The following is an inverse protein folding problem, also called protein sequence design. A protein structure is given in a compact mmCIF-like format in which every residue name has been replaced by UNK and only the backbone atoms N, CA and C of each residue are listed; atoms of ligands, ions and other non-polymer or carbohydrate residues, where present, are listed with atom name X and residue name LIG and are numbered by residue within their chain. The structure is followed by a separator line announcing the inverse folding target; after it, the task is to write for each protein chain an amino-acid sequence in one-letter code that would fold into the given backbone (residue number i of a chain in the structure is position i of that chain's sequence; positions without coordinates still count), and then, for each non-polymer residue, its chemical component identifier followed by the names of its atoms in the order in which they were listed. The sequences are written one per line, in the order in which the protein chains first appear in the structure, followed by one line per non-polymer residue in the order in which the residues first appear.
data_IF_062705516335
#
_entry.id   IF_062705516335
#
_cell.length_a   1.000
_cell.length_b   1.000
_cell.length_c   1.000
_cell.angle_alpha   90.00
_cell.angle_beta   90.00
_cell.angle_gamma   90.00
#
_symmetry.space_group_name_H-M   'P 1'
#
loop_
_entity.id
_entity.type
_entity.pdbx_description
1 polymer ?
#
# COMPACT_ATOMS: atom_id res chain seq x y z
N UNK A 1 41.72 51.70 -23.21
CA UNK A 1 41.12 52.36 -22.63
C UNK A 1 39.61 50.87 -23.59
N UNK A 2 39.74 49.61 -22.82
CA UNK A 2 39.25 48.29 -23.61
C UNK A 2 38.16 48.46 -23.09
N UNK A 3 37.24 47.88 -24.21
CA UNK A 3 35.56 47.82 -23.75
C UNK A 3 35.41 46.63 -23.57
N UNK A 4 34.69 46.19 -21.98
CA UNK A 4 34.33 45.18 -21.51
C UNK A 4 32.65 45.19 -22.39
N UNK A 5 32.67 43.75 -22.69
CA UNK A 5 31.47 43.11 -23.48
C UNK A 5 30.66 42.27 -22.57
N UNK A 6 29.68 42.45 -22.32
CA UNK A 6 28.29 42.22 -21.90
C UNK A 6 28.26 41.14 -22.27
N UNK A 7 28.47 39.91 -21.68
CA UNK A 7 27.81 38.35 -21.90
C UNK A 7 26.50 38.26 -21.49
N UNK A 8 25.50 38.14 -21.98
CA UNK A 8 24.31 37.28 -21.68
C UNK A 8 23.75 36.38 -21.13
N UNK A 9 23.18 35.84 -20.42
CA UNK A 9 23.33 34.70 -19.64
C UNK A 9 22.65 33.58 -21.16
N UNK A 10 23.00 32.53 -20.85
CA UNK A 10 22.74 30.87 -21.66
C UNK A 10 21.50 30.50 -21.19
N UNK A 11 20.48 30.70 -21.94
CA UNK A 11 19.08 30.11 -22.24
C UNK A 11 19.34 28.59 -21.63
N UNK A 12 19.49 28.24 -20.55
CA UNK A 12 19.32 26.51 -20.03
C UNK A 12 17.42 26.35 -20.79
N UNK A 13 17.78 25.25 -22.26
CA UNK A 13 16.63 24.66 -22.35
C UNK A 13 16.35 23.07 -21.60
N UNK A 14 14.65 23.06 -21.51
CA UNK A 14 14.76 22.36 -20.48
C UNK A 14 14.98 20.69 -21.61
N UNK A 15 15.81 19.79 -20.76
CA UNK A 15 15.67 18.66 -21.55
C UNK A 15 14.44 17.61 -21.31
N UNK A 16 14.10 17.28 -22.66
CA UNK A 16 12.89 16.49 -22.72
C UNK A 16 13.35 15.07 -21.85
N UNK A 17 13.15 14.58 -21.10
CA UNK A 17 13.21 13.27 -20.26
C UNK A 17 12.29 12.33 -21.18
N UNK A 18 12.70 11.22 -21.89
CA UNK A 18 12.32 10.21 -22.75
C UNK A 18 11.94 9.42 -22.18
N UNK A 19 10.63 9.21 -22.87
CA UNK A 19 9.80 8.24 -22.06
C UNK A 19 10.19 6.73 -21.85
N UNK A 20 10.96 6.57 -22.28
CA UNK A 20 11.73 5.13 -22.48
C UNK A 20 11.87 4.63 -20.53
N UNK A 21 12.50 5.98 -20.08
CA UNK A 21 13.44 5.80 -18.96
C UNK A 21 12.47 6.03 -17.80
N UNK A 22 11.14 6.17 -18.05
CA UNK A 22 9.66 6.08 -16.83
C UNK A 22 9.09 4.98 -17.01
N UNK A 23 9.47 4.03 -17.81
CA UNK A 23 9.04 2.74 -18.16
C UNK A 23 9.90 2.10 -17.36
N UNK A 24 11.46 1.63 -17.88
CA UNK A 24 12.75 1.39 -16.77
C UNK A 24 12.76 1.45 -15.75
N UNK A 25 11.88 2.69 -15.07
CA UNK A 25 12.09 2.48 -13.83
C UNK A 25 11.28 1.78 -12.57
N UNK A 26 9.71 1.67 -13.28
CA UNK A 26 8.70 1.64 -12.98
C UNK A 26 9.19 -0.26 -12.63
N UNK A 27 9.20 -1.04 -13.99
CA UNK A 27 9.74 -2.27 -13.56
C UNK A 27 10.95 -2.52 -12.93
N UNK A 28 11.55 -2.02 -12.21
CA UNK A 28 12.35 -1.80 -11.45
C UNK A 28 12.45 -1.49 -10.17
N UNK A 29 11.94 -0.68 -10.01
CA UNK A 29 10.77 -0.55 -8.53
C UNK A 29 9.99 -1.37 -7.89
N UNK A 30 9.58 -2.21 -9.08
CA UNK A 30 8.21 -3.74 -8.76
C UNK A 30 9.30 -4.73 -7.92
N UNK A 31 10.42 -4.95 -8.65
CA UNK A 31 11.42 -5.68 -8.22
C UNK A 31 11.98 -5.74 -7.09
N UNK A 32 12.69 -4.64 -6.88
CA UNK A 32 13.11 -3.95 -5.62
C UNK A 32 12.11 -4.06 -4.50
N UNK A 33 11.19 -3.79 -4.60
CA UNK A 33 9.32 -3.59 -3.69
C UNK A 33 9.37 -5.24 -3.46
N UNK A 34 9.49 -6.43 -4.75
CA UNK A 34 8.93 -7.29 -4.57
C UNK A 34 10.50 -8.25 -3.22
N UNK A 35 11.56 -7.72 -3.95
CA UNK A 35 13.14 -8.29 -2.74
C UNK A 35 13.01 -7.89 -1.58
N UNK A 36 12.90 -6.44 -1.18
CA UNK A 36 12.45 -6.06 0.24
C UNK A 36 11.53 -6.32 1.37
N UNK A 37 10.61 -6.62 0.09
CA UNK A 37 8.89 -7.87 0.85
C UNK A 37 9.69 -9.23 1.04
N UNK A 38 10.62 -9.88 0.22
CA UNK A 38 11.08 -11.07 0.29
C UNK A 38 12.08 -11.33 2.07
N UNK A 39 12.95 -10.45 1.71
CA UNK A 39 13.39 -10.19 2.53
C UNK A 39 13.12 -9.76 4.24
N UNK A 40 12.26 -9.49 4.00
CA UNK A 40 11.24 -8.98 5.89
C UNK A 40 11.01 -10.35 6.84
N UNK A 41 10.77 -11.39 6.22
CA UNK A 41 10.55 -12.87 6.22
C UNK A 41 10.96 -13.29 7.19
N UNK A 42 11.92 -12.89 7.83
CA UNK A 42 12.90 -13.25 9.25
C UNK A 42 12.93 -12.69 10.23
N UNK A 43 11.96 -12.19 10.71
CA UNK A 43 11.71 -11.40 11.88
C UNK A 43 10.44 -11.27 12.19
N UNK A 44 9.94 -12.83 13.62
CA UNK A 44 9.05 -13.04 13.89
C UNK A 44 7.56 -14.25 13.83
N UNK A 45 8.47 -15.28 14.17
CA UNK A 45 7.95 -16.79 14.02
C UNK A 45 6.75 -17.14 14.49
N UNK A 46 6.40 -16.08 16.02
CA UNK A 46 5.01 -16.23 16.49
C UNK A 46 3.79 -16.03 15.77
N UNK A 47 3.18 -16.73 16.01
CA UNK A 47 1.47 -15.71 15.36
C UNK A 47 0.99 -14.79 16.11
N UNK A 48 1.26 -14.22 16.65
CA UNK A 48 1.54 -13.15 17.39
C UNK A 48 1.17 -11.86 16.57
N UNK A 49 2.87 -11.94 16.41
CA UNK A 49 3.70 -10.81 15.73
C UNK A 49 3.17 -10.52 14.18
N UNK A 50 2.58 -11.50 13.87
CA UNK A 50 2.02 -11.91 12.65
C UNK A 50 0.66 -11.19 12.19
N UNK A 51 -0.31 -11.82 13.55
CA UNK A 51 -1.28 -10.94 13.65
C UNK A 51 -1.52 -9.16 13.94
N UNK A 52 -0.33 -8.52 14.71
CA UNK A 52 -0.03 -7.43 15.02
C UNK A 52 0.11 -6.66 13.61
N UNK A 53 0.79 -7.59 12.58
CA UNK A 53 1.37 -6.58 11.51
C UNK A 53 0.23 -7.09 10.57
N UNK A 54 -0.55 -7.52 10.51
CA UNK A 54 -1.40 -7.56 10.08
C UNK A 54 -2.48 -6.26 10.38
N UNK A 55 -2.54 -6.07 11.62
CA UNK A 55 -3.70 -5.18 12.32
C UNK A 55 -2.89 -3.82 11.67
N UNK A 56 -1.81 -3.86 11.33
CA UNK A 56 -0.86 -2.47 11.48
C UNK A 56 -0.94 -2.44 9.82
N UNK A 57 -0.90 -3.62 8.78
CA UNK A 57 -1.28 -3.35 7.20
C UNK A 57 -2.40 -2.57 7.53
N UNK A 58 -3.90 -3.17 8.22
CA UNK A 58 -4.53 -2.76 8.23
C UNK A 58 -5.18 -1.26 8.08
N UNK A 59 -4.32 -0.65 9.40
CA UNK A 59 -4.25 0.47 9.25
C UNK A 59 -3.83 1.25 8.63
N UNK A 60 -3.17 1.26 7.95
CA UNK A 60 -2.65 1.40 7.04
C UNK A 60 -3.24 1.82 5.50
N UNK A 61 -3.83 0.21 4.93
CA UNK A 61 -4.94 1.04 4.52
C UNK A 61 -6.00 1.26 4.56
N UNK A 62 -6.36 1.59 5.48
CA UNK A 62 -7.60 2.51 5.87
C UNK A 62 -6.93 3.82 5.69
N UNK A 63 -5.66 4.35 6.37
CA UNK A 63 -4.99 5.45 5.65
C UNK A 63 -5.07 6.19 4.59
N UNK A 64 -3.93 4.42 3.60
CA UNK A 64 -3.84 5.21 2.28
C UNK A 64 -5.16 5.69 2.06
N UNK A 65 -6.95 4.43 2.21
CA UNK A 65 -7.73 5.10 2.01
C UNK A 65 -8.39 5.88 1.64
N UNK A 66 -8.56 6.79 2.71
CA UNK A 66 -9.10 7.99 3.40
C UNK A 66 -8.02 9.39 2.53
N UNK A 67 -6.96 8.87 2.96
CA UNK A 67 -5.77 9.94 1.88
C UNK A 67 -6.02 10.28 0.63
N UNK A 68 -6.48 9.29 0.26
CA UNK A 68 -6.54 9.06 -1.61
C UNK A 68 -7.61 9.76 -2.14
N UNK A 69 -8.93 10.05 -0.84
CA UNK A 69 -10.33 10.20 -1.58
C UNK A 69 -10.13 11.24 -2.09
N UNK A 70 -9.59 12.42 -1.56
CA UNK A 70 -9.56 13.87 -2.49
C UNK A 70 -9.30 13.97 -3.79
N UNK A 71 -8.35 13.07 -3.92
CA UNK A 71 -7.42 12.90 -5.50
C UNK A 71 -8.10 11.89 -6.47
N UNK A 72 -8.58 11.37 -6.53
CA UNK A 72 -9.47 10.09 -6.64
C UNK A 72 -10.67 10.82 -7.58
N UNK A 73 -10.27 10.80 -9.32
CA UNK A 73 -11.27 11.45 -9.92
C UNK A 73 -12.04 10.93 -10.86
N UNK A 74 -11.79 9.20 -10.88
CA UNK A 74 -12.94 8.44 -11.17
C UNK A 74 -14.15 7.88 -10.21
N UNK A 75 -15.23 8.05 -11.05
CA UNK A 75 -16.36 7.62 -9.91
C UNK A 75 -16.42 6.28 -9.22
N UNK A 76 -16.15 5.31 -10.44
CA UNK A 76 -16.40 3.97 -9.97
C UNK A 76 -15.18 3.66 -9.46
N UNK A 77 -13.88 3.97 -9.05
CA UNK A 77 -12.70 4.05 -8.66
C UNK A 77 -13.02 4.71 -6.98
N UNK A 78 -13.81 6.36 -7.10
CA UNK A 78 -14.05 6.61 -5.72
C UNK A 78 -15.21 5.48 -5.02
N UNK A 79 -16.16 4.97 -5.83
CA UNK A 79 -17.08 3.81 -5.06
C UNK A 79 -16.27 2.82 -4.83
N UNK A 80 -15.11 2.24 -5.55
CA UNK A 80 -14.22 1.08 -5.12
C UNK A 80 -13.76 1.08 -3.39
N UNK A 81 -12.78 2.76 -3.86
CA UNK A 81 -12.21 3.25 -2.00
C UNK A 81 -13.40 3.29 -1.34
N UNK A 82 -14.10 3.27 -1.16
CA UNK A 82 -14.99 3.93 0.23
C UNK A 82 -16.03 2.50 0.53
N UNK A 83 -16.42 1.93 -0.64
CA UNK A 83 -16.34 0.41 -0.57
C UNK A 83 -15.50 -0.31 0.51
N UNK A 84 -13.85 -0.22 -0.22
CA UNK A 84 -13.10 -0.91 0.36
C UNK A 84 -12.47 -0.47 1.92
N UNK A 85 -12.99 0.94 1.77
CA UNK A 85 -11.93 1.85 3.40
C UNK A 85 -13.08 0.88 4.53
N UNK A 86 -14.61 1.26 4.37
CA UNK A 86 -15.27 0.83 4.72
C UNK A 86 -15.34 -1.19 5.26
N UNK A 87 -15.14 -2.17 4.47
CA UNK A 87 -14.80 -3.17 4.90
C UNK A 87 -13.47 -3.51 5.63
N UNK A 88 -12.66 -2.80 5.23
CA UNK A 88 -11.12 -2.17 5.87
C UNK A 88 -11.25 -1.88 7.54
N UNK A 89 -12.07 -0.79 7.84
CA UNK A 89 -12.56 -0.04 9.10
C UNK A 89 -13.56 -1.24 10.20
N UNK A 90 -14.08 -2.15 9.32
CA UNK A 90 -15.09 -2.83 9.66
C UNK A 90 -13.86 -4.32 10.45
N UNK A 91 -13.19 -4.60 9.72
CA UNK A 91 -12.52 -5.71 9.72
C UNK A 91 -11.50 -5.55 11.02
N UNK A 92 -11.04 -4.13 10.93
CA UNK A 92 -9.84 -3.98 11.56
C UNK A 92 -10.05 -4.04 12.80
N UNK A 93 -11.77 -4.19 13.33
CA UNK A 93 -12.15 -4.64 15.29
C UNK A 93 -11.95 -6.00 15.35
N UNK A 94 -12.29 -6.84 14.00
CA UNK A 94 -11.91 -8.66 14.42
C UNK A 94 -10.37 -8.41 14.16
N UNK A 95 -9.55 -7.84 13.24
CA UNK A 95 -8.28 -8.32 13.90
C UNK A 95 -7.78 -7.45 15.12
N UNK A 96 -8.06 -7.10 15.54
CA UNK A 96 -7.58 -6.28 16.74
C UNK A 96 -8.30 -6.82 17.70
N UNK A 97 -9.14 -7.42 18.19
CA UNK A 97 -9.76 -8.58 18.94
C UNK A 97 -8.81 -9.99 19.06
N UNK A 98 -8.48 -10.42 17.63
CA UNK A 98 -7.43 -11.04 17.46
C UNK A 98 -5.99 -11.18 18.02
N UNK A 99 -5.74 -9.71 17.84
CA UNK A 99 -4.44 -9.51 18.48
C UNK A 99 -4.28 -9.60 19.75
N UNK A 100 -5.34 -8.86 20.65
CA UNK A 100 -5.49 -9.17 21.94
C UNK A 100 -5.68 -10.49 22.40
N UNK A 101 -6.47 -11.92 21.31
CA UNK A 101 -6.33 -12.72 22.38
C UNK A 101 -4.89 -13.30 22.18
N UNK A 102 -4.01 -12.95 21.73
CA UNK A 102 -2.50 -13.24 21.70
C UNK A 102 -1.44 -12.50 22.87
N UNK A 103 -2.12 -11.90 23.48
CA UNK A 103 -1.77 -10.82 24.67
C UNK A 103 -1.20 -9.65 24.40
N UNK A 104 -1.23 -9.27 23.30
CA UNK A 104 -1.06 -7.81 22.59
C UNK A 104 -2.39 -6.90 22.27
N UNK A 105 -1.96 -6.07 23.60
CA UNK A 105 -2.85 -5.01 23.29
C UNK A 105 -2.76 -4.20 22.39
N UNK A 106 -1.56 -3.46 21.82
CA UNK A 106 -1.36 -2.16 21.02
C UNK A 106 0.27 -3.07 20.34
N UNK A 107 0.21 -2.48 18.87
CA UNK A 107 1.26 -2.90 18.01
C UNK A 107 2.51 -2.46 18.64
N UNK A 108 3.49 -3.02 18.71
CA UNK A 108 4.73 -2.97 19.20
C UNK A 108 5.40 -2.27 18.28
N UNK A 109 6.38 -0.49 18.52
CA UNK A 109 6.82 -0.16 18.06
C UNK A 109 7.89 -0.58 17.25
N UNK A 110 8.84 -1.85 17.49
CA UNK A 110 9.75 -2.21 16.67
C UNK A 110 8.58 -3.20 15.23
N UNK A 111 7.86 -3.83 15.56
CA UNK A 111 7.20 -4.30 14.47
C UNK A 111 6.15 -3.27 13.57
N UNK A 112 6.08 -2.09 13.94
CA UNK A 112 5.71 -0.96 13.69
C UNK A 112 6.87 -0.36 12.64
N UNK A 113 7.67 -0.08 13.17
CA UNK A 113 9.33 0.04 12.19
C UNK A 113 9.27 -0.83 11.29
N UNK A 114 9.05 -1.78 11.42
CA UNK A 114 9.34 -2.68 10.03
C UNK A 114 8.54 -2.76 9.27
N UNK A 115 7.54 -2.15 9.60
CA UNK A 115 5.53 -1.95 8.59
C UNK A 115 6.37 -0.62 8.07
N UNK A 116 7.09 0.13 8.02
CA UNK A 116 6.80 1.24 7.67
C UNK A 116 6.98 1.74 6.36
N UNK A 117 5.70 1.84 5.33
CA UNK A 117 5.70 2.45 4.08
C UNK A 117 6.50 3.93 3.89
N UNK A 118 7.24 3.88 3.09
CA UNK A 118 8.10 5.26 2.72
C UNK A 118 8.18 5.27 1.31
N UNK A 119 7.38 4.47 0.65
CA UNK A 119 7.58 4.79 -0.82
C UNK A 119 6.22 5.20 -1.41
N UNK A 120 5.08 4.59 -0.66
CA UNK A 120 3.83 5.02 -1.40
C UNK A 120 2.99 6.47 -1.54
N UNK A 121 3.49 7.02 -0.54
CA UNK A 121 3.01 8.52 -0.68
C UNK A 121 3.69 9.10 -1.73
N UNK A 122 5.45 9.22 -1.74
CA UNK A 122 5.98 10.06 -2.85
C UNK A 122 5.40 9.27 -3.95
N UNK A 123 5.26 8.37 -4.47
CA UNK A 123 4.73 7.17 -5.37
C UNK A 123 3.31 8.18 -5.98
N UNK A 124 2.36 8.43 -4.94
CA UNK A 124 1.07 8.85 -5.61
C UNK A 124 1.46 10.65 -5.47
N UNK A 125 2.20 11.11 -4.67
CA UNK A 125 2.47 12.54 -5.10
C UNK A 125 2.90 13.05 -6.21
N UNK A 126 3.95 11.72 -7.01
CA UNK A 126 4.30 12.17 -8.51
C UNK A 126 3.43 11.77 -9.28
N UNK A 127 2.49 11.13 -8.96
CA UNK A 127 1.43 10.56 -9.58
C UNK A 127 0.10 11.32 -9.90
N UNK A 128 0.06 12.30 -9.08
CA UNK A 128 -0.53 13.27 -8.98
C UNK A 128 -0.03 14.61 -10.05
N UNK A 129 1.00 14.56 -9.99
CA UNK A 129 1.70 15.50 -10.69
C UNK A 129 1.99 15.36 -11.73
N UNK A 130 1.69 14.13 -12.42
CA UNK A 130 1.84 13.64 -13.77
C UNK A 130 0.19 13.25 -14.09
N UNK A 131 -0.78 13.13 -13.50
CA UNK A 131 -2.26 13.14 -13.49
C UNK A 131 -2.60 11.97 -13.89
N UNK A 132 -1.81 10.79 -13.05
CA UNK A 132 -1.63 9.95 -13.50
C UNK A 132 -2.29 8.85 -11.81
N UNK A 133 -2.54 9.80 -11.26
CA UNK A 133 -3.34 9.78 -9.71
C UNK A 133 -3.83 8.12 -9.96
N UNK A 134 -5.02 8.11 -10.27
CA UNK A 134 -6.00 7.24 -10.52
C UNK A 134 -5.70 5.71 -10.91
N UNK A 135 -5.11 5.67 -12.16
CA UNK A 135 -3.96 4.40 -12.35
C UNK A 135 -2.74 4.23 -11.42
N UNK A 136 -2.08 4.75 -10.68
CA UNK A 136 -1.13 4.59 -9.83
C UNK A 136 -1.73 3.98 -8.38
N UNK A 137 -2.55 5.14 -8.12
CA UNK A 137 -3.53 4.47 -7.03
C UNK A 137 -4.31 2.94 -6.80
N UNK A 138 -4.75 2.57 -8.49
CA UNK A 138 -5.33 1.62 -8.31
C UNK A 138 -4.00 0.20 -8.25
N UNK A 139 -3.15 0.75 -8.67
CA UNK A 139 -1.86 -0.55 -8.97
C UNK A 139 -1.72 -0.44 -7.39
N UNK A 140 -1.55 0.85 -6.52
CA UNK A 140 -0.53 0.99 -5.21
C UNK A 140 -1.57 0.05 -4.64
N UNK A 141 -3.14 0.31 -3.82
CA UNK A 141 -4.14 -0.08 -3.28
C UNK A 141 -4.22 -1.99 -3.81
N UNK A 142 -4.05 -1.74 -4.94
CA UNK A 142 -3.99 -4.34 -5.16
C UNK A 142 -2.99 -4.25 -4.60
N UNK A 143 -1.73 -4.25 -4.92
CA UNK A 143 -0.74 -4.45 -4.05
C UNK A 143 -0.62 -4.38 -2.92
N UNK A 144 -0.99 -3.06 -2.23
CA UNK A 144 -1.20 -3.44 -0.53
C UNK A 144 -2.57 -4.24 -0.43
N UNK A 145 -3.77 -4.22 -0.49
CA UNK A 145 -4.46 -5.32 -0.66
C UNK A 145 -4.02 -7.17 -0.85
N UNK A 146 -3.31 -6.95 -1.70
CA UNK A 146 -2.45 -8.75 -2.25
C UNK A 146 -1.86 -9.08 -1.01
N UNK A 147 -0.75 -8.09 -0.39
CA UNK A 147 0.25 -8.59 0.61
C UNK A 147 -0.48 -8.57 1.91
N UNK A 148 -1.87 -7.96 2.05
CA UNK A 148 -2.56 -8.36 3.41
C UNK A 148 -3.11 -9.55 3.07
N UNK A 149 -3.75 -10.14 2.35
CA UNK A 149 -4.32 -11.36 1.97
C UNK A 149 -2.89 -12.65 2.00
N UNK A 150 -2.11 -12.11 1.19
CA UNK A 150 -0.97 -13.35 1.98
C UNK A 150 -0.53 -13.39 3.16
N UNK A 151 -0.65 -12.56 3.58
CA UNK A 151 -0.13 -12.57 5.62
C UNK A 151 -1.37 -12.98 6.16
N UNK A 152 -2.66 -12.53 5.60
CA UNK A 152 -3.69 -13.41 6.06
C UNK A 152 -4.06 -14.76 5.84
N UNK A 153 -3.62 -15.23 4.78
CA UNK A 153 -3.87 -16.74 4.34
C UNK A 153 -2.35 -17.55 5.44
N UNK A 154 -1.54 -16.97 5.26
CA UNK A 154 -0.19 -17.18 6.42
C UNK A 154 -0.66 -17.61 7.84
N UNK A 155 -1.52 -16.46 8.12
CA UNK A 155 -2.01 -16.79 9.86
C UNK A 155 -3.25 -17.97 9.79
N UNK A 156 -4.06 -17.82 8.91
CA UNK A 156 -4.89 -18.96 9.08
C UNK A 156 -5.13 -20.27 9.21
N UNK A 157 -4.38 -21.10 8.64
CA UNK A 157 -3.70 -22.44 9.11
C UNK A 157 -3.03 -22.65 10.57
N UNK A 158 -2.57 -21.00 11.19
CA UNK A 158 -2.07 -21.67 12.82
C UNK A 158 -2.64 -21.09 13.63
N UNK A 159 -3.67 -20.26 13.40
CA UNK A 159 -4.77 -20.04 14.51
C UNK A 159 -5.88 -21.01 14.86
N UNK A 160 -5.17 -21.40 16.20
CA UNK A 160 -5.95 -22.70 16.84
C UNK A 160 -7.26 -22.67 16.53
N UNK A 161 -8.46 -21.75 17.02
CA UNK A 161 -9.68 -21.64 17.30
C UNK A 161 -10.51 -21.70 16.17
N UNK A 162 -11.71 -22.24 15.66
CA UNK A 162 -12.29 -22.20 14.35
C UNK A 162 -13.24 -20.78 14.29
N UNK A 163 -13.36 -19.96 15.35
CA UNK A 163 -14.18 -18.95 15.10
C UNK A 163 -13.10 -17.74 14.73
N UNK A 164 -11.96 -17.63 14.80
CA UNK A 164 -10.83 -16.97 14.36
C UNK A 164 -10.42 -17.42 12.74
N UNK A 165 -10.36 -18.50 12.51
CA UNK A 165 -10.23 -18.96 11.23
C UNK A 165 -11.59 -18.66 10.13
N UNK A 166 -12.34 -18.39 11.09
CA UNK A 166 -13.74 -18.29 10.03
C UNK A 166 -13.45 -16.91 9.81
N UNK A 167 -13.73 -15.78 10.43
CA UNK A 167 -12.90 -14.53 10.86
C UNK A 167 -12.06 -13.71 9.65
N UNK A 168 -11.00 -14.47 10.02
CA UNK A 168 -9.65 -14.16 8.57
C UNK A 168 -10.29 -14.66 7.08
N UNK A 169 -10.84 -15.85 7.29
CA UNK A 169 -11.70 -16.11 5.66
C UNK A 169 -12.26 -14.97 5.13
N UNK A 170 -13.26 -14.72 6.09
CA UNK A 170 -14.37 -13.55 6.06
C UNK A 170 -13.75 -12.25 5.53
N UNK A 171 -12.42 -11.71 6.02
CA UNK A 171 -11.83 -10.72 6.02
C UNK A 171 -11.02 -10.82 4.50
N UNK A 172 -10.45 -12.16 4.31
CA UNK A 172 -10.18 -12.30 3.05
C UNK A 172 -10.56 -12.14 1.75
N UNK A 173 -11.53 -12.97 2.00
CA UNK A 173 -12.97 -12.75 0.85
C UNK A 173 -13.66 -11.31 0.26
N UNK A 174 -13.82 -10.66 1.39
CA UNK A 174 -14.11 -9.04 1.46
C UNK A 174 -13.16 -8.68 0.37
N UNK A 175 -11.52 -8.52 0.99
CA UNK A 175 -10.51 -7.56 0.42
C UNK A 175 -10.13 -8.62 -0.96
N UNK A 176 -11.03 -10.21 -1.15
CA UNK A 176 -10.75 -10.31 -2.99
C UNK A 176 -11.88 -9.38 -3.71
N UNK A 177 -12.88 -9.64 -2.69
CA UNK A 177 -14.23 -8.78 -3.98
C UNK A 177 -13.63 -7.27 -4.48
N UNK A 178 -12.90 -6.83 -3.30
CA UNK A 178 -12.15 -5.44 -3.35
C UNK A 178 -10.95 -5.60 -4.68
N UNK A 179 -10.40 -6.63 -4.97
CA UNK A 179 -9.69 -6.51 -6.02
C UNK A 179 -10.16 -7.18 -7.57
N UNK A 180 -11.51 -8.15 -7.21
CA UNK A 180 -12.21 -8.33 -8.17
C UNK A 180 -12.62 -6.94 -8.98
N UNK A 181 -12.98 -6.23 -8.06
CA UNK A 181 -13.66 -4.58 -8.44
C UNK A 181 -12.50 -4.02 -8.85
N UNK A 182 -11.59 -3.99 -8.26
CA UNK A 182 -10.02 -2.94 -8.96
C UNK A 182 -9.89 -3.32 -10.65
N UNK A 183 -9.60 -5.25 -10.73
CA UNK A 183 -9.27 -5.61 -11.70
C UNK A 183 -10.39 -5.32 -12.91
N UNK A 184 -11.70 -5.33 -12.64
CA UNK A 184 -12.73 -4.79 -13.75
C UNK A 184 -13.10 -3.58 -14.13
N UNK A 185 -12.09 -2.62 -13.09
CA UNK A 185 -12.31 -0.96 -13.59
C UNK A 185 -11.10 -0.75 -15.35
N UNK A 186 -11.93 -0.34 -16.08
CA UNK A 186 -11.71 0.26 -17.41
C UNK A 186 -10.98 1.53 -17.38
#
# INVERSE_FOLDING_TARGET
MDPRYYSAPVAQRPTKLSNKVVLGGIGLLLLVIFGVMLLAFSGGNNIGDQITRAVFRQQQLITLTDDAKKNIRSAELMRINADANLFLKSDLGTLTSLMASTGVEKVPKDIAAQEVDTTTKPRLEQALSSSRFDDTYKLVLSQKISSQQALLSEIHPKVGDAQAQRSLSEIYNKLESVQKQLANLK
#
